data_IF_544751331473
#
_entry.id   IF_544751331473
#
_cell.length_a   1.000
_cell.length_b   1.000
_cell.length_c   1.000
_cell.angle_alpha   90.00
_cell.angle_beta   90.00
_cell.angle_gamma   90.00
#
_symmetry.space_group_name_H-M   'P 1'
#
loop_
_entity.id
_entity.type
_entity.pdbx_description
1 polymer ?
#
# COMPACT_ATOMS: atom_id res chain seq x y z
N UNK A 1 19.70 17.25 10.44
CA UNK A 1 18.79 17.88 9.56
C UNK A 1 19.76 17.30 8.33
N UNK A 2 20.69 16.57 8.18
CA UNK A 2 21.42 16.03 6.61
C UNK A 2 21.23 14.61 6.09
N UNK A 3 20.66 13.64 7.42
CA UNK A 3 20.72 12.44 6.61
C UNK A 3 19.50 11.93 6.07
N UNK A 4 18.46 13.06 6.03
CA UNK A 4 16.97 12.65 5.68
C UNK A 4 17.09 13.55 4.15
N UNK A 5 17.75 14.24 3.68
CA UNK A 5 18.12 14.70 2.08
C UNK A 5 18.63 13.30 1.43
N UNK A 6 19.79 12.35 1.98
CA UNK A 6 20.39 11.64 1.24
C UNK A 6 19.31 10.90 0.55
N UNK A 7 18.54 10.01 0.98
CA UNK A 7 17.46 9.04 -0.16
C UNK A 7 16.53 10.47 -0.87
N UNK A 8 16.73 11.73 -0.63
CA UNK A 8 16.11 12.52 -1.66
C UNK A 8 16.44 12.79 -2.70
N UNK A 9 17.82 13.15 -2.25
CA UNK A 9 18.89 13.34 -3.42
C UNK A 9 19.66 11.93 -4.53
N UNK A 10 19.29 11.34 -3.50
CA UNK A 10 19.54 9.38 -4.26
C UNK A 10 18.74 9.34 -5.43
N UNK A 11 17.07 9.70 -5.02
CA UNK A 11 15.74 8.80 -5.67
C UNK A 11 15.56 10.12 -6.82
N UNK A 12 16.14 11.34 -6.89
CA UNK A 12 15.52 12.63 -7.95
C UNK A 12 16.73 12.05 -9.26
N UNK A 13 18.19 11.21 -8.91
CA UNK A 13 18.39 11.17 -10.32
C UNK A 13 17.90 9.32 -10.70
N UNK A 14 17.28 8.81 -9.90
CA UNK A 14 16.67 7.20 -10.24
C UNK A 14 15.32 7.85 -11.16
N UNK A 15 14.43 8.71 -10.67
CA UNK A 15 13.27 9.34 -11.02
C UNK A 15 13.43 9.85 -12.15
N UNK A 16 14.50 10.58 -12.59
CA UNK A 16 14.66 11.38 -13.72
C UNK A 16 15.15 10.46 -14.86
N UNK A 17 15.65 9.74 -14.43
CA UNK A 17 16.14 8.51 -15.40
C UNK A 17 14.86 7.52 -16.21
N UNK A 18 14.15 7.91 -15.41
CA UNK A 18 12.95 6.37 -15.33
C UNK A 18 11.81 7.24 -16.62
N UNK A 19 11.86 8.54 -16.43
CA UNK A 19 10.77 9.36 -16.86
C UNK A 19 10.79 9.45 -18.44
N UNK A 20 11.81 9.05 -18.97
CA UNK A 20 11.42 9.39 -20.85
C UNK A 20 11.67 7.93 -21.38
N UNK A 21 11.97 6.67 -20.85
CA UNK A 21 12.29 5.52 -21.17
C UNK A 21 10.86 4.36 -20.80
N UNK A 22 10.33 4.89 -19.55
CA UNK A 22 9.32 3.92 -19.13
C UNK A 22 8.10 3.86 -19.87
N UNK A 23 7.70 4.92 -20.70
CA UNK A 23 6.67 4.94 -21.62
C UNK A 23 6.63 3.97 -22.81
N UNK A 24 7.91 3.76 -22.63
CA UNK A 24 8.10 2.63 -23.49
C UNK A 24 8.56 0.98 -23.50
N UNK A 25 7.75 0.48 -22.85
CA UNK A 25 7.38 -1.56 -22.79
C UNK A 25 8.82 -1.73 -22.56
N UNK A 26 10.24 -1.17 -22.32
CA UNK A 26 11.39 -1.65 -22.47
C UNK A 26 11.86 -1.75 -20.91
N UNK A 27 11.93 -2.94 -19.94
CA UNK A 27 12.81 -3.14 -18.83
C UNK A 27 14.31 -2.47 -19.19
N UNK A 28 14.74 -1.89 -18.57
CA UNK A 28 15.91 -1.19 -18.74
C UNK A 28 17.07 -2.24 -17.66
N UNK A 29 18.00 -2.87 -17.87
CA UNK A 29 18.37 -3.83 -16.94
C UNK A 29 19.91 -3.01 -16.78
N UNK A 30 20.86 -2.58 -15.83
CA UNK A 30 21.91 -2.35 -15.46
C UNK A 30 22.79 -3.57 -14.66
N UNK A 31 23.07 -4.41 -15.74
CA UNK A 31 23.41 -5.66 -15.10
C UNK A 31 22.90 -6.96 -14.20
N UNK A 32 23.61 -7.47 -13.86
CA UNK A 32 23.06 -8.41 -13.13
C UNK A 32 21.90 -7.41 -11.65
N UNK A 33 22.40 -6.77 -11.30
CA UNK A 33 22.59 -5.79 -10.02
C UNK A 33 20.74 -4.96 -9.99
N UNK A 34 20.68 -3.91 -10.89
CA UNK A 34 19.50 -3.33 -11.14
C UNK A 34 18.71 -3.80 -12.31
N UNK A 35 16.85 -3.35 -12.30
CA UNK A 35 16.19 -3.38 -13.09
C UNK A 35 15.41 -1.88 -12.97
N UNK A 36 15.35 -1.20 -14.25
CA UNK A 36 14.26 -0.41 -14.28
C UNK A 36 12.77 -0.87 -15.11
N UNK A 37 11.95 -1.02 -14.79
CA UNK A 37 10.87 -1.30 -14.97
C UNK A 37 9.63 -0.59 -14.82
N UNK A 38 8.14 -0.11 -15.33
CA UNK A 38 7.34 0.29 -15.20
C UNK A 38 6.92 0.35 -14.30
N UNK A 39 6.87 -0.95 -13.68
CA UNK A 39 6.30 -1.77 -12.50
C UNK A 39 7.02 -0.54 -11.33
N UNK A 40 8.48 -1.31 -11.29
CA UNK A 40 9.36 -0.54 -10.35
C UNK A 40 9.47 0.91 -9.96
N UNK A 41 9.25 2.37 -11.54
CA UNK A 41 8.86 2.98 -11.32
C UNK A 41 7.96 3.73 -10.69
N UNK A 42 6.91 3.50 -10.60
CA UNK A 42 5.50 3.45 -10.11
C UNK A 42 5.04 3.73 -8.87
N UNK A 43 5.97 2.02 -8.70
CA UNK A 43 6.00 2.00 -6.83
C UNK A 43 6.77 2.76 -6.33
N UNK A 44 8.35 3.30 -6.67
CA UNK A 44 9.21 4.36 -6.15
C UNK A 44 8.49 5.45 -6.04
N UNK A 45 8.30 5.76 -6.73
CA UNK A 45 7.36 7.28 -6.49
C UNK A 45 6.49 7.23 -5.44
N UNK A 46 5.80 6.37 -4.64
CA UNK A 46 5.23 6.10 -3.72
C UNK A 46 6.20 6.26 -2.62
N UNK A 47 7.30 5.62 -3.02
CA UNK A 47 8.48 6.06 -1.57
C UNK A 47 8.82 6.92 -1.69
N UNK A 48 9.25 7.85 -2.80
CA UNK A 48 9.75 9.34 -3.11
C UNK A 48 8.70 10.11 -2.18
N UNK A 49 7.47 10.03 -2.58
CA UNK A 49 6.15 10.98 -1.98
C UNK A 49 6.53 10.89 -0.15
N UNK A 50 6.92 9.46 0.07
CA UNK A 50 6.85 9.84 1.63
C UNK A 50 8.25 10.12 2.46
N UNK A 51 9.15 10.38 1.21
CA UNK A 51 10.32 11.24 2.19
C UNK A 51 9.85 12.37 1.89
N UNK A 52 8.81 13.15 0.95
CA UNK A 52 8.68 14.48 0.98
C UNK A 52 7.67 14.71 2.22
N UNK A 53 7.23 13.80 2.51
CA UNK A 53 6.11 13.69 3.86
C UNK A 53 7.11 13.82 5.14
N UNK A 54 7.91 12.68 5.21
CA UNK A 54 9.31 12.88 6.28
C UNK A 54 9.27 13.89 6.49
N UNK A 55 9.88 14.65 5.93
CA UNK A 55 10.47 15.93 5.89
C UNK A 55 9.85 17.08 6.24
N UNK A 56 8.61 17.10 5.77
CA UNK A 56 7.65 18.01 6.41
C UNK A 56 7.04 17.66 7.99
N UNK A 57 6.87 16.06 8.17
CA UNK A 57 6.48 16.07 9.62
C UNK A 57 7.30 16.33 11.04
N UNK A 58 9.34 15.86 10.28
CA UNK A 58 9.96 15.77 10.77
C UNK A 58 10.26 16.77 12.26
N UNK A 59 10.50 16.78 13.08
CA UNK A 59 10.14 17.78 14.13
C UNK A 59 9.18 18.22 14.80
N UNK A 60 8.20 18.27 14.30
CA UNK A 60 6.86 18.75 14.92
C UNK A 60 6.06 17.82 15.39
N UNK A 61 5.67 16.43 14.69
CA UNK A 61 5.21 15.16 14.95
C UNK A 61 5.53 14.00 15.39
N UNK A 62 6.89 13.92 14.64
CA UNK A 62 8.14 12.60 14.29
C UNK A 62 9.27 13.19 15.73
N UNK A 63 9.19 11.61 16.78
CA UNK A 63 10.54 11.81 17.26
C UNK A 63 11.98 11.71 16.43
N UNK A 64 13.11 12.21 16.82
CA UNK A 64 13.94 11.51 15.88
C UNK A 64 14.59 10.45 15.95
N UNK A 65 14.29 9.15 16.59
CA UNK A 65 14.62 8.00 16.66
C UNK A 65 13.81 7.45 15.54
N UNK A 66 12.15 7.83 15.74
CA UNK A 66 11.11 7.22 14.97
C UNK A 66 11.47 7.46 13.24
N UNK A 67 11.75 8.94 13.44
CA UNK A 67 11.80 9.38 12.06
C UNK A 67 13.33 8.53 11.32
N UNK A 68 14.52 8.34 11.93
CA UNK A 68 15.60 7.32 11.35
C UNK A 68 15.48 5.92 10.81
N UNK A 69 14.36 5.42 12.02
CA UNK A 69 13.77 3.98 11.12
C UNK A 69 13.03 3.93 10.18
N UNK A 70 12.49 4.80 9.69
CA UNK A 70 11.74 5.46 8.93
C UNK A 70 12.51 5.80 7.67
N UNK A 71 13.21 6.42 7.84
CA UNK A 71 14.06 6.85 6.63
C UNK A 71 14.94 5.88 5.98
N UNK A 72 15.61 4.55 7.28
CA UNK A 72 16.32 3.51 6.76
C UNK A 72 15.46 2.64 6.04
N UNK A 73 14.13 2.37 6.24
CA UNK A 73 13.10 1.80 5.90
C UNK A 73 12.93 2.41 4.20
N UNK A 74 12.79 3.65 4.07
CA UNK A 74 12.07 3.99 2.46
C UNK A 74 13.32 4.00 1.88
N UNK A 75 14.34 4.18 2.75
CA UNK A 75 15.77 3.90 1.23
C UNK A 75 16.10 2.10 1.45
N UNK A 76 15.34 1.52 2.03
CA UNK A 76 15.70 -0.30 1.57
C UNK A 76 14.63 -0.67 0.94
N UNK A 77 13.25 0.30 0.51
CA UNK A 77 12.33 -0.28 0.13
C UNK A 77 12.40 0.33 -1.38
N UNK A 78 13.02 1.34 -1.97
CA UNK A 78 13.62 2.14 -2.86
C UNK A 78 14.39 0.79 -3.44
N UNK A 79 15.40 0.58 -2.81
CA UNK A 79 16.30 -0.48 -2.92
C UNK A 79 15.46 -1.96 -3.66
N UNK A 80 14.32 -2.50 -3.15
CA UNK A 80 14.06 -3.42 -3.27
C UNK A 80 13.08 -3.13 -4.82
N UNK A 81 12.50 -2.38 -5.34
CA UNK A 81 11.88 -2.08 -6.40
C UNK A 81 12.46 -1.74 -7.59
N UNK A 82 13.92 -1.47 -7.40
CA UNK A 82 14.82 -1.75 -8.43
C UNK A 82 15.63 -2.74 -8.31
N UNK A 83 15.86 -3.34 -7.04
CA UNK A 83 16.62 -4.70 -7.42
C UNK A 83 16.16 -5.97 -8.39
N UNK A 84 17.35 -6.38 -9.06
CA UNK A 84 17.14 -7.75 -10.28
C UNK A 84 18.06 -9.03 -9.32
N UNK A 85 19.24 -8.33 -8.41
CA UNK A 85 19.03 -9.56 -7.92
C UNK A 85 18.46 -10.29 -6.37
N UNK A 86 18.07 -11.47 -6.76
CA UNK A 86 17.47 -12.35 -6.06
C UNK A 86 17.52 -12.25 -4.44
N UNK A 87 18.73 -12.14 -4.24
CA UNK A 87 19.31 -12.39 -2.63
C UNK A 87 19.22 -10.84 -2.38
N UNK A 88 19.50 -9.68 -3.26
CA UNK A 88 19.48 -8.30 -3.13
C UNK A 88 17.92 -7.74 -2.73
N UNK A 89 16.94 -8.00 -3.65
CA UNK A 89 15.80 -8.02 -3.12
C UNK A 89 15.23 -8.62 -1.52
N UNK A 90 15.63 -10.02 -1.55
CA UNK A 90 15.41 -10.78 -0.15
C UNK A 90 16.01 -9.90 1.06
N UNK A 91 17.48 -9.63 1.24
CA UNK A 91 18.06 -8.53 1.61
C UNK A 91 16.75 -6.87 2.38
N UNK A 92 17.10 -6.40 1.18
CA UNK A 92 15.78 -5.08 0.92
C UNK A 92 14.93 -5.18 1.37
N UNK A 93 14.12 -6.45 1.04
CA UNK A 93 12.73 -6.09 1.88
C UNK A 93 12.56 -6.50 3.04
N UNK A 94 13.33 -7.15 3.60
CA UNK A 94 13.25 -7.74 5.09
C UNK A 94 14.18 -6.48 5.80
N UNK A 95 14.96 -6.20 4.98
CA UNK A 95 15.46 -4.61 5.77
C UNK A 95 14.33 -3.43 5.82
N UNK A 96 13.25 -3.54 5.08
CA UNK A 96 12.18 -2.18 5.15
C UNK A 96 11.57 -3.02 6.48
N UNK A 97 11.11 -3.74 6.97
CA UNK A 97 9.94 -4.54 8.00
C UNK A 97 10.65 -4.40 9.16
N UNK A 98 12.04 -4.69 8.94
CA UNK A 98 12.74 -4.20 10.40
C UNK A 98 12.94 -3.09 10.90
N UNK A 99 12.95 -2.56 10.70
CA UNK A 99 13.03 -0.92 11.18
C UNK A 99 11.95 0.13 11.48
N UNK A 100 10.82 -0.68 10.67
CA UNK A 100 8.99 -0.73 10.66
C UNK A 100 9.13 -1.27 12.39
N UNK A 101 9.20 -2.31 12.93
CA UNK A 101 9.09 -3.28 14.07
C UNK A 101 9.24 -2.37 15.06
N UNK A 102 10.98 -1.30 14.52
CA UNK A 102 11.38 -0.80 15.85
C UNK A 102 11.05 0.17 16.05
N UNK A 103 10.53 1.02 15.03
CA UNK A 103 9.51 2.37 15.06
C UNK A 103 7.64 1.99 15.82
N UNK A 104 7.18 0.71 15.59
CA UNK A 104 6.47 0.65 16.03
C UNK A 104 6.52 0.74 17.59
N UNK A 105 7.07 -0.17 17.88
CA UNK A 105 7.93 -0.21 19.79
C UNK A 105 8.18 1.20 20.10
N UNK A 106 8.69 1.39 19.66
CA UNK A 106 9.29 3.36 19.91
C UNK A 106 8.21 3.95 20.43
N UNK A 107 7.80 4.56 19.28
CA UNK A 107 6.70 5.53 18.73
C UNK A 107 4.93 5.53 19.41
N UNK A 108 5.18 4.02 19.30
CA UNK A 108 3.34 3.60 19.53
C UNK A 108 2.56 4.14 20.84
N UNK A 109 1.77 4.83 21.00
CA UNK A 109 1.18 5.33 22.54
C UNK A 109 0.44 4.38 23.26
N UNK A 110 0.40 3.26 22.94
CA UNK A 110 -0.89 1.95 23.30
C UNK A 110 -0.11 0.67 24.20
N UNK A 111 -0.92 0.73 24.80
CA UNK A 111 -0.56 -0.52 25.47
C UNK A 111 -0.04 -1.86 25.04
N UNK A 112 -1.25 -2.05 24.02
CA UNK A 112 -1.01 -3.50 23.32
C UNK A 112 0.18 -3.46 21.90
N UNK A 113 1.05 -2.48 21.87
CA UNK A 113 2.10 -2.33 20.90
C UNK A 113 2.93 -3.41 21.38
N UNK A 114 3.06 -4.12 22.56
CA UNK A 114 4.18 -5.52 22.18
C UNK A 114 3.47 -6.79 21.70
N UNK A 115 2.17 -7.22 22.16
CA UNK A 115 1.40 -7.77 21.44
C UNK A 115 1.80 -7.65 19.68
N UNK A 116 0.95 -6.18 19.31
CA UNK A 116 1.19 -6.22 18.01
C UNK A 116 2.86 -6.64 17.28
N UNK A 117 3.39 -5.83 17.99
CA UNK A 117 4.75 -6.73 17.91
C UNK A 117 5.51 -8.44 17.69
N UNK A 118 4.72 -8.99 18.48
CA UNK A 118 4.83 -10.22 18.32
C UNK A 118 3.74 -10.46 17.18
N UNK A 119 2.99 -10.33 16.73
CA UNK A 119 2.09 -10.51 15.34
C UNK A 119 3.32 -9.86 14.44
N UNK A 120 4.23 -8.89 14.17
CA UNK A 120 5.04 -9.02 13.37
C UNK A 120 6.10 -9.80 13.32
N UNK A 121 6.79 -9.62 14.28
CA UNK A 121 7.80 -10.72 14.33
C UNK A 121 7.20 -12.14 14.04
N UNK A 122 6.21 -12.60 14.45
CA UNK A 122 5.48 -13.72 13.73
C UNK A 122 5.73 -13.90 12.12
N UNK A 123 5.21 -13.37 12.09
CA UNK A 123 4.85 -13.09 10.68
C UNK A 123 6.11 -12.92 9.90
N UNK A 124 7.16 -12.23 10.29
CA UNK A 124 8.20 -12.02 9.57
C UNK A 124 9.34 -13.14 9.62
N UNK A 125 9.10 -14.09 10.63
CA UNK A 125 10.18 -15.10 10.82
C UNK A 125 9.33 -16.60 9.88
N UNK A 126 8.24 -16.76 9.93
CA UNK A 126 7.12 -17.62 9.58
C UNK A 126 7.69 -17.46 8.11
N UNK A 127 7.29 -16.40 7.39
CA UNK A 127 7.29 -16.51 6.32
C UNK A 127 8.89 -16.21 5.11
N UNK A 128 9.32 -14.99 6.20
CA UNK A 128 11.07 -14.82 5.74
C UNK A 128 11.96 -16.09 5.37
N UNK A 129 12.17 -16.73 6.49
CA UNK A 129 12.98 -18.06 6.06
C UNK A 129 12.34 -18.99 5.40
N UNK A 130 11.19 -19.45 5.01
CA UNK A 130 10.81 -20.31 3.90
C UNK A 130 11.60 -19.79 2.36
N UNK A 131 10.61 -18.33 2.26
CA UNK A 131 11.11 -17.35 1.54
C UNK A 131 12.67 -17.56 1.17
N UNK A 132 13.50 -17.29 1.81
CA UNK A 132 14.85 -17.38 1.72
C UNK A 132 15.21 -18.91 1.35
N UNK A 133 15.11 -19.82 1.55
CA UNK A 133 15.35 -21.20 1.02
C UNK A 133 14.75 -21.59 -0.32
N UNK A 134 13.39 -21.20 -0.36
CA UNK A 134 13.40 -21.33 -1.96
C UNK A 134 14.07 -20.60 -2.84
N UNK A 135 14.29 -19.23 -2.92
CA UNK A 135 15.29 -18.11 -3.17
C UNK A 135 16.62 -18.59 -3.88
N UNK A 136 17.37 -19.16 -2.77
CA UNK A 136 18.45 -20.38 -2.87
C UNK A 136 18.25 -21.17 -3.79
N UNK A 137 17.28 -22.18 -3.57
CA UNK A 137 16.89 -22.71 -4.47
C UNK A 137 16.51 -22.74 -6.01
N UNK A 138 16.24 -21.58 -6.29
CA UNK A 138 16.13 -20.97 -7.58
C UNK A 138 17.36 -20.61 -7.91
N UNK A 139 17.83 -19.71 -7.69
CA UNK A 139 19.24 -19.38 -7.62
C UNK A 139 20.06 -20.09 -8.26
N UNK A 140 19.98 -21.32 -7.50
CA UNK A 140 21.13 -22.36 -8.09
C UNK A 140 20.43 -22.84 -9.17
N UNK A 141 19.55 -23.25 -9.67
CA UNK A 141 18.88 -23.30 -10.85
C UNK A 141 18.80 -22.39 -12.17
N UNK A 142 18.78 -20.99 -12.03
CA UNK A 142 18.59 -20.49 -12.41
C UNK A 142 19.58 -19.14 -12.71
N UNK A 143 19.91 -18.65 -11.79
CA UNK A 143 21.25 -17.71 -12.19
C UNK A 143 20.45 -16.73 -10.82
N UNK A 144 21.23 -15.59 -10.85
CA UNK A 144 20.98 -14.88 -9.17
C UNK A 144 20.15 -13.60 -10.38
N UNK A 145 19.78 -13.35 -11.27
CA UNK A 145 18.86 -12.35 -12.16
C UNK A 145 17.69 -12.52 -12.04
N UNK A 146 16.86 -11.70 -12.13
CA UNK A 146 15.10 -12.34 -12.49
C UNK A 146 14.54 -12.01 -13.83
N UNK A 147 15.43 -11.50 -14.97
CA UNK A 147 15.26 -11.43 -15.97
C UNK A 147 15.85 -12.01 -17.19
N UNK A 148 16.96 -12.76 -16.37
CA UNK A 148 18.07 -13.96 -17.26
C UNK A 148 17.61 -15.06 -16.89
N UNK A 149 17.02 -15.35 -15.60
CA UNK A 149 17.08 -16.62 -15.23
C UNK A 149 16.04 -18.03 -15.78
N UNK A 150 16.09 -18.92 -16.40
CA UNK A 150 16.01 -20.25 -16.06
C UNK A 150 14.59 -20.56 -15.46
N UNK A 151 13.55 -19.85 -15.84
CA UNK A 151 12.58 -19.61 -14.91
C UNK A 151 11.41 -20.90 -14.83
N UNK A 152 11.40 -21.66 -15.18
CA UNK A 152 11.04 -23.10 -15.44
C UNK A 152 11.17 -24.14 -14.54
N UNK A 153 10.61 -23.60 -13.35
CA UNK A 153 10.69 -24.66 -11.56
C UNK A 153 9.57 -24.39 -11.92
N UNK A 154 8.87 -25.50 -12.41
CA UNK A 154 7.50 -25.53 -12.02
C UNK A 154 6.86 -25.54 -10.14
N UNK A 155 6.63 -26.29 -10.08
CA UNK A 155 6.49 -26.64 -8.57
C UNK A 155 7.44 -25.23 -7.44
N UNK A 156 8.59 -25.02 -7.25
CA UNK A 156 8.97 -23.72 -6.77
C UNK A 156 8.44 -22.76 -6.69
N UNK A 157 7.60 -22.60 -7.63
CA UNK A 157 7.29 -20.74 -8.56
C UNK A 157 5.71 -21.05 -7.94
N UNK A 158 5.26 -22.13 -7.84
CA UNK A 158 3.98 -22.42 -7.04
C UNK A 158 4.21 -22.13 -5.64
N UNK A 159 5.10 -22.67 -4.87
CA UNK A 159 6.10 -22.70 -3.50
C UNK A 159 5.93 -21.09 -3.16
N UNK A 160 6.50 -20.38 -3.78
CA UNK A 160 6.89 -18.57 -3.69
C UNK A 160 6.11 -18.08 -3.71
N UNK A 161 4.78 -18.56 -4.98
CA UNK A 161 3.80 -17.58 -5.06
C UNK A 161 2.50 -17.79 -3.82
N UNK A 162 2.94 -18.93 -3.11
CA UNK A 162 2.25 -18.83 -1.60
C UNK A 162 2.92 -18.47 -0.60
N UNK A 163 3.77 -18.35 -0.54
CA UNK A 163 4.66 -17.53 0.31
C UNK A 163 4.71 -16.06 0.40
N UNK A 164 4.87 -15.90 -1.14
CA UNK A 164 4.69 -14.15 -1.44
C UNK A 164 3.16 -13.46 -1.33
N UNK A 165 2.23 -14.82 -1.22
CA UNK A 165 0.84 -14.42 -1.10
C UNK A 165 0.70 -14.19 0.91
N UNK A 166 1.24 -15.14 1.24
CA UNK A 166 1.17 -14.67 2.45
C UNK A 166 1.94 -13.32 3.25
N UNK A 167 2.40 -12.79 2.34
CA UNK A 167 3.05 -11.80 2.34
C UNK A 167 2.17 -10.71 1.76
N UNK A 168 1.51 -10.64 0.88
CA UNK A 168 0.45 -10.21 0.77
C UNK A 168 -1.26 -10.48 1.61
N UNK A 169 -1.05 -10.19 2.76
CA UNK A 169 -1.85 -10.00 3.78
C UNK A 169 -3.76 -11.22 3.32
N UNK A 170 -3.17 -12.20 2.98
CA UNK A 170 -4.48 -13.16 2.85
C UNK A 170 -4.79 -13.87 3.87
N UNK A 171 -5.95 -14.35 4.10
CA UNK A 171 -6.76 -15.45 4.96
C UNK A 171 -5.82 -16.79 4.53
N UNK A 172 -5.51 -17.57 5.68
CA UNK A 172 -5.39 -17.18 7.61
C UNK A 172 -4.39 -15.63 7.54
N UNK A 173 -3.51 -15.80 6.96
CA UNK A 173 -2.06 -14.71 7.29
C UNK A 173 -2.80 -13.26 7.67
N UNK A 174 -3.51 -13.08 7.68
CA UNK A 174 -4.36 -11.47 7.55
C UNK A 174 -4.30 -10.79 8.64
N UNK A 175 -4.28 -11.22 9.84
CA UNK A 175 -4.50 -10.43 10.99
C UNK A 175 -3.29 -9.99 11.50
N UNK A 176 -2.47 -10.17 11.58
CA UNK A 176 -1.32 -9.19 11.88
C UNK A 176 -1.41 -7.84 11.27
N UNK A 177 -1.90 -7.58 10.35
CA UNK A 177 -2.07 -6.16 9.63
C UNK A 177 -2.92 -4.98 10.18
N UNK A 178 -4.03 -5.50 10.52
CA UNK A 178 -5.47 -4.96 11.44
C UNK A 178 -4.78 -4.75 12.75
N UNK A 179 -3.96 -5.78 13.60
CA UNK A 179 -3.81 -5.57 14.78
C UNK A 179 -2.49 -3.92 14.70
N UNK A 180 -1.75 -4.72 13.85
CA UNK A 180 -0.92 -3.43 13.79
C UNK A 180 -0.61 -2.15 13.41
N UNK A 181 -2.00 -2.12 12.64
CA UNK A 181 -2.54 -0.39 12.50
C UNK A 181 -2.82 0.05 13.19
N UNK A 182 -3.33 -0.79 14.03
CA UNK A 182 -4.22 -0.19 15.46
C UNK A 182 -3.85 0.25 15.69
N UNK A 183 -2.12 -0.15 16.51
CA UNK A 183 -1.37 -0.20 17.62
C UNK A 183 0.03 1.02 17.25
N UNK A 184 -0.08 0.77 15.46
CA UNK A 184 1.02 1.29 15.33
C UNK A 184 0.60 3.27 15.07
N UNK A 185 1.83 3.57 15.17
CA UNK A 185 1.68 5.01 15.11
C UNK A 185 1.01 5.71 13.59
N UNK A 186 0.58 7.14 13.39
CA UNK A 186 -0.01 7.37 11.98
C UNK A 186 1.24 7.41 10.87
N UNK A 187 2.43 7.35 11.22
CA UNK A 187 3.18 7.65 9.74
C UNK A 187 3.76 5.81 9.73
N UNK A 188 3.76 5.30 10.82
CA UNK A 188 4.16 3.62 10.43
C UNK A 188 2.96 3.18 9.61
N UNK A 189 1.60 3.56 9.65
CA UNK A 189 0.15 3.21 9.55
C UNK A 189 0.42 3.48 7.97
N UNK A 190 1.25 4.70 7.52
CA UNK A 190 1.08 5.56 6.19
C UNK A 190 2.08 4.89 5.56
N UNK A 191 3.37 4.36 6.12
CA UNK A 191 4.44 3.36 5.27
C UNK A 191 3.71 1.76 5.42
N UNK A 192 3.17 1.44 6.32
CA UNK A 192 2.88 -0.14 6.18
C UNK A 192 1.25 -0.30 4.70
N UNK A 193 1.06 0.69 4.75
CA UNK A 193 -0.49 0.60 3.87
C UNK A 193 0.09 1.60 2.40
N UNK A 194 1.30 1.85 2.75
CA UNK A 194 1.79 2.86 1.23
C UNK A 194 2.62 1.98 0.49
N UNK A 195 3.76 1.24 1.53
CA UNK A 195 4.81 0.69 0.04
C UNK A 195 4.77 -0.55 0.59
N UNK A 196 4.67 -1.35 1.91
CA UNK A 196 5.11 -2.68 2.57
C UNK A 196 3.93 -3.58 1.66
N UNK A 197 2.55 -3.24 2.05
CA UNK A 197 1.84 -4.25 1.08
C UNK A 197 2.60 -4.63 -0.29
N UNK A 198 3.18 -3.00 -0.93
CA UNK A 198 3.04 -3.40 -2.22
C UNK A 198 4.46 -3.83 -2.86
N UNK A 199 5.28 -3.79 -1.85
CA UNK A 199 6.37 -4.68 -2.04
C UNK A 199 6.22 -6.41 -2.07
N UNK A 200 5.09 -6.63 -1.19
CA UNK A 200 4.53 -8.21 -1.81
C UNK A 200 4.04 -8.54 -3.40
N UNK A 201 3.19 -7.17 -3.63
CA UNK A 201 2.57 -7.75 -5.10
C UNK A 201 3.92 -7.65 -6.01
N UNK A 202 5.14 -6.86 -5.76
CA UNK A 202 6.13 -6.59 -6.86
C UNK A 202 6.69 -8.26 -6.82
N UNK A 203 7.19 -8.76 -5.25
CA UNK A 203 6.98 -10.33 -5.41
C UNK A 203 5.90 -11.36 -5.69
N UNK A 204 5.30 -10.94 -5.93
CA UNK A 204 3.82 -11.80 -6.85
C UNK A 204 4.49 -12.03 -7.93
N UNK A 205 4.67 -10.53 -8.42
CA UNK A 205 4.36 -10.21 -10.13
C UNK A 205 5.56 -10.92 -10.41
N UNK A 206 7.72 -10.78 -9.93
CA UNK A 206 8.44 -11.11 -10.37
C UNK A 206 8.68 -12.53 -10.13
N UNK A 207 8.33 -13.14 -9.36
CA UNK A 207 8.51 -14.79 -8.74
C UNK A 207 7.48 -15.73 -9.35
N UNK A 208 6.12 -15.22 -9.54
CA UNK A 208 5.09 -16.19 -9.64
C UNK A 208 4.59 -15.86 -10.80
N UNK A 209 3.98 -14.90 -11.70
CA UNK A 209 3.81 -14.40 -12.56
C UNK A 209 3.24 -15.64 -13.19
N UNK A 210 3.74 -16.49 -13.74
CA UNK A 210 3.70 -18.21 -14.83
C UNK A 210 2.70 -19.11 -13.21
N UNK A 211 2.63 -18.87 -12.35
CA UNK A 211 1.75 -19.61 -11.15
C UNK A 211 0.75 -18.84 -11.18
N UNK A 212 0.27 -17.71 -11.11
CA UNK A 212 -1.26 -17.71 -11.07
C UNK A 212 -1.49 -17.30 -12.45
N UNK A 213 -1.18 -17.23 -13.94
CA UNK A 213 -1.83 -16.73 -14.60
C UNK A 213 -3.17 -18.36 -14.65
N UNK A 214 -2.86 -19.38 -14.14
CA UNK A 214 -3.23 -20.97 -14.80
C UNK A 214 -4.67 -20.96 -14.46
N UNK A 215 -4.65 -20.89 -13.08
CA UNK A 215 -5.95 -21.01 -12.16
C UNK A 215 -7.32 -20.15 -12.24
N UNK A 216 -8.23 -20.43 -12.54
CA UNK A 216 -9.59 -19.95 -12.72
C UNK A 216 -10.05 -20.30 -10.73
N UNK A 217 -9.57 -21.61 -10.50
CA UNK A 217 -10.19 -21.35 -8.97
C UNK A 217 -9.55 -20.36 -7.96
N UNK A 218 -8.38 -20.58 -8.37
CA UNK A 218 -7.55 -18.97 -6.98
C UNK A 218 -8.32 -17.63 -6.75
N UNK A 219 -8.85 -17.16 -8.59
CA UNK A 219 -9.14 -15.95 -8.65
C UNK A 219 -10.55 -16.11 -7.60
N UNK A 220 -11.25 -17.33 -7.83
CA UNK A 220 -12.60 -17.11 -7.34
C UNK A 220 -12.58 -16.98 -5.84
N UNK A 221 -11.67 -17.57 -5.27
CA UNK A 221 -10.93 -17.49 -3.52
C UNK A 221 -10.92 -16.02 -3.43
N UNK A 222 -10.01 -15.52 -4.24
CA UNK A 222 -9.43 -13.90 -3.70
C UNK A 222 -10.81 -13.06 -4.07
N UNK A 223 -11.69 -13.03 -4.89
CA UNK A 223 -13.08 -12.33 -5.33
C UNK A 223 -13.86 -12.83 -3.67
N UNK A 224 -13.93 -13.85 -3.33
CA UNK A 224 -14.60 -14.10 -1.83
C UNK A 224 -13.55 -13.76 -0.83
N UNK A 225 -12.72 -13.79 -0.67
CA UNK A 225 -11.90 -12.98 0.55
C UNK A 225 -11.85 -11.87 0.08
N UNK A 226 -12.05 -10.96 -1.05
CA UNK A 226 -12.00 -9.80 -1.43
C UNK A 226 -13.64 -8.87 -0.60
N UNK A 227 -14.46 -9.66 -1.12
CA UNK A 227 -15.82 -9.96 -0.32
C UNK A 227 -16.11 -9.63 1.33
N UNK A 228 -15.55 -10.75 2.04
CA UNK A 228 -15.37 -10.95 3.37
C UNK A 228 -14.66 -9.53 3.78
N UNK A 229 -13.83 -8.97 3.64
CA UNK A 229 -12.75 -7.97 3.65
C UNK A 229 -13.53 -6.67 4.14
N UNK A 230 -14.35 -6.53 2.92
CA UNK A 230 -15.81 -5.17 2.80
C UNK A 230 -16.77 -5.36 3.82
N UNK A 231 -17.06 -6.90 4.13
CA UNK A 231 -18.15 -7.47 4.77
C UNK A 231 -17.75 -6.96 6.52
N UNK A 232 -16.35 -7.36 6.62
CA UNK A 232 -15.35 -7.17 8.21
C UNK A 232 -15.08 -5.62 8.10
N UNK A 233 -14.65 -4.90 7.87
CA UNK A 233 -14.43 -3.42 7.18
C UNK A 233 -15.67 -2.69 7.66
N UNK A 234 -17.32 -3.22 7.05
CA UNK A 234 -18.30 -2.70 7.04
C UNK A 234 -19.05 -2.67 9.22
N UNK A 235 -18.14 -3.41 9.88
CA UNK A 235 -19.08 -3.84 11.30
C UNK A 235 -17.64 -3.00 12.19
N UNK A 236 -16.44 -3.14 11.69
CA UNK A 236 -15.29 -2.64 12.62
C UNK A 236 -15.93 -1.39 12.86
N UNK A 237 -15.55 -0.87 14.45
CA UNK A 237 -16.00 0.75 14.79
C UNK A 237 -14.48 1.45 14.91
N UNK A 238 -13.26 0.85 14.96
CA UNK A 238 -12.23 1.71 14.73
C UNK A 238 -11.34 2.15 14.03
N UNK A 239 -11.76 3.25 13.84
CA UNK A 239 -11.35 4.10 12.68
C UNK A 239 -9.85 3.57 11.83
N UNK A 240 -8.80 2.95 12.84
CA UNK A 240 -7.82 2.79 11.91
C UNK A 240 -7.88 1.44 11.10
N UNK A 241 -8.69 0.42 12.02
CA UNK A 241 -9.36 -1.53 11.60
C UNK A 241 -9.61 -1.53 10.42
N UNK A 242 -10.47 -0.42 10.62
CA UNK A 242 -11.48 -0.18 9.53
C UNK A 242 -10.77 0.15 7.90
N UNK A 243 -9.93 1.54 7.80
CA UNK A 243 -9.18 1.33 7.06
C UNK A 243 -8.49 0.11 6.81
N UNK A 244 -7.79 -0.31 7.53
CA UNK A 244 -6.72 -1.47 7.21
C UNK A 244 -7.22 -2.88 6.87
N UNK A 245 -8.60 -2.84 7.44
CA UNK A 245 -9.70 -4.22 6.18
C UNK A 245 -10.22 -3.80 4.73
N UNK A 246 -10.41 -2.66 4.64
CA UNK A 246 -10.57 -1.83 3.57
C UNK A 246 -9.30 -1.97 2.91
N UNK A 247 -8.22 -1.46 3.04
CA UNK A 247 -6.75 -1.51 2.31
C UNK A 247 -6.82 -3.04 1.73
N UNK A 248 -7.46 -3.96 2.82
CA UNK A 248 -6.77 -5.36 2.33
C UNK A 248 -7.68 -5.83 1.05
N UNK A 249 -9.10 -5.19 1.55
CA UNK A 249 -9.94 -5.65 0.26
C UNK A 249 -9.55 -5.50 -1.19
N UNK A 250 -8.94 -3.98 -0.76
CA UNK A 250 -8.41 -2.89 -2.36
C UNK A 250 -7.09 -3.95 -3.10
N UNK A 251 -6.44 -4.25 -1.84
CA UNK A 251 -5.21 -4.88 -2.72
C UNK A 251 -4.93 -6.35 -3.27
N UNK A 252 -5.82 -6.90 -2.99
CA UNK A 252 -6.61 -8.65 -3.59
C UNK A 252 -6.53 -8.49 -5.32
N UNK A 253 -6.96 -6.90 -5.36
CA UNK A 253 -7.80 -6.83 -6.40
C UNK A 253 -6.05 -6.37 -7.33
N UNK A 254 -5.30 -6.06 -6.75
CA UNK A 254 -3.77 -5.89 -7.64
C UNK A 254 -3.26 -7.38 -7.73
N UNK A 255 -3.25 -8.06 -7.17
CA UNK A 255 -3.26 -9.80 -7.21
C UNK A 255 -3.58 -10.21 -8.25
N UNK A 256 -5.21 -9.76 -7.90
CA UNK A 256 -6.58 -10.45 -9.47
C UNK A 256 -6.05 -9.87 -10.45
N UNK A 257 -5.36 -8.76 -10.80
CA UNK A 257 -4.82 -7.97 -11.91
C UNK A 257 -3.42 -8.48 -12.72
N UNK A 258 -2.99 -8.96 -12.06
CA UNK A 258 -1.55 -9.87 -12.28
C UNK A 258 -2.14 -10.77 -13.55
N UNK A 259 -2.79 -11.24 -12.89
CA UNK A 259 -3.49 -12.77 -13.40
C UNK A 259 -4.17 -12.47 -14.93
N UNK A 260 -5.27 -11.42 -15.18
CA UNK A 260 -5.91 -10.85 -16.57
C UNK A 260 -4.97 -10.02 -17.02
N UNK A 261 -3.82 -9.38 -16.59
CA UNK A 261 -3.34 -8.15 -17.55
C UNK A 261 -2.29 -8.97 -18.17
N UNK A 262 -2.05 -9.05 -19.44
CA UNK A 262 -0.81 -9.33 -20.55
C UNK A 262 0.60 -8.45 -19.83
N UNK A 263 1.29 -8.99 -20.01
CA UNK A 263 2.94 -8.33 -19.65
C UNK A 263 3.25 -6.86 -20.09
N UNK A 264 2.42 -6.11 -21.63
CA UNK A 264 2.16 -5.72 -21.67
C UNK A 264 1.26 -4.16 -20.93
N UNK A 265 0.22 -4.73 -20.28
CA UNK A 265 -0.85 -3.51 -19.68
C UNK A 265 -0.43 -4.08 -18.41
N UNK A 266 0.82 -4.76 -17.56
CA UNK A 266 0.45 -4.39 -16.18
C UNK A 266 1.34 -3.80 -15.51
N UNK A 267 1.40 -2.38 -16.15
CA UNK A 267 1.81 -1.55 -15.45
C UNK A 267 0.58 -0.50 -14.80
N UNK A 268 -0.88 -1.02 -15.19
CA UNK A 268 -1.91 -0.94 -14.86
C UNK A 268 -1.67 -1.19 -13.36
N UNK A 269 -1.62 -2.49 -12.82
CA UNK A 269 -1.37 -2.77 -11.59
C UNK A 269 -0.85 -1.78 -10.64
N UNK A 270 0.72 -1.56 -11.07
CA UNK A 270 1.56 -0.60 -10.52
C UNK A 270 0.56 0.88 -10.20
N UNK A 271 0.09 1.82 -11.39
CA UNK A 271 -0.68 2.60 -10.97
C UNK A 271 -1.77 1.77 -9.61
N UNK A 272 -2.61 1.03 -10.09
CA UNK A 272 -3.41 0.90 -8.88
C UNK A 272 -2.87 1.03 -7.59
N UNK A 273 -1.80 0.46 -7.53
CA UNK A 273 -1.31 0.60 -6.15
C UNK A 273 -0.81 1.66 -5.89
N UNK A 274 -0.16 2.65 -6.68
CA UNK A 274 0.31 4.13 -6.57
C UNK A 274 -1.09 4.73 -6.13
N UNK A 275 -2.45 4.72 -6.91
CA UNK A 275 -3.51 5.29 -6.58
C UNK A 275 -4.37 4.78 -5.03
N UNK A 276 -4.08 3.52 -4.70
CA UNK A 276 -4.77 2.96 -3.42
C UNK A 276 -3.24 3.51 -2.10
N UNK A 277 -2.27 3.15 -2.76
CA UNK A 277 -1.39 4.53 -1.73
C UNK A 277 -1.64 5.39 -1.01
N UNK A 278 -1.59 6.27 -2.41
CA UNK A 278 -2.20 7.82 -2.08
C UNK A 278 -3.27 7.92 -1.12
N UNK A 279 -4.43 7.05 -1.52
CA UNK A 279 -6.09 7.12 -1.08
C UNK A 279 -5.53 6.79 0.11
N UNK A 280 -4.91 5.64 0.45
CA UNK A 280 -5.03 4.87 1.66
C UNK A 280 -3.84 6.39 3.06
N UNK A 281 -2.93 6.98 2.58
CA UNK A 281 -2.18 7.81 3.30
C UNK A 281 -3.16 9.14 3.28
N UNK A 282 -3.51 9.71 2.79
CA UNK A 282 -4.58 10.61 2.37
C UNK A 282 -5.72 10.73 3.75
N UNK A 283 -6.00 9.01 4.02
CA UNK A 283 -7.21 9.24 4.69
C UNK A 283 -6.36 8.80 6.24
N UNK A 284 -5.24 7.99 6.27
CA UNK A 284 -4.39 7.93 7.69
C UNK A 284 -4.06 9.64 7.99
N UNK A 285 -3.66 10.19 7.80
CA UNK A 285 -3.34 11.68 7.92
C UNK A 285 -4.89 12.47 8.23
N UNK A 286 -6.05 12.00 7.09
CA UNK A 286 -7.26 12.77 7.98
C UNK A 286 -7.66 12.41 9.44
N UNK A 287 -7.77 10.89 9.23
CA UNK A 287 -7.98 10.30 10.54
C UNK A 287 -6.57 10.59 12.08
N UNK A 288 -5.60 11.09 11.83
CA UNK A 288 -4.68 11.56 12.54
C UNK A 288 -5.04 13.01 13.07
N UNK A 289 -5.59 13.74 12.65
CA UNK A 289 -5.98 15.28 12.68
C UNK A 289 -7.12 15.45 13.76
N UNK A 290 -8.20 13.88 13.21
CA UNK A 290 -9.26 14.08 13.99
C UNK A 290 -8.92 13.23 15.32
N UNK A 291 -8.26 12.64 15.28
CA UNK A 291 -7.76 12.24 16.69
C UNK A 291 -7.52 12.87 17.76
N UNK A 292 -6.58 13.80 16.92
CA UNK A 292 -5.71 14.96 17.59
C UNK A 292 -7.00 16.04 18.35
N UNK A 293 -7.97 16.12 17.65
CA UNK A 293 -9.42 16.94 18.27
C UNK A 293 -10.00 15.90 19.01
N UNK A 294 -10.79 14.80 18.48
CA UNK A 294 -11.59 14.03 19.46
C UNK A 294 -10.92 13.09 20.90
N UNK A 295 -9.78 13.07 20.37
CA UNK A 295 -9.18 11.79 21.51
C UNK A 295 -9.20 10.60 21.55
N UNK A 296 -10.15 10.15 20.08
CA UNK A 296 -10.70 9.12 20.48
C UNK A 296 -10.68 8.20 19.20
N UNK A 297 -10.85 7.31 18.66
CA UNK A 297 -10.78 6.22 17.51
C UNK A 297 -11.84 5.48 17.17
N UNK A 298 -13.12 5.43 17.65
CA UNK A 298 -14.25 5.30 17.32
C UNK A 298 -15.13 5.86 16.92
N UNK A 299 -15.90 5.25 15.39
CA UNK A 299 -16.42 5.99 14.22
C UNK A 299 -17.36 6.99 14.75
N UNK A 300 -18.05 6.45 16.83
CA UNK A 300 -19.33 6.76 16.97
C UNK A 300 -18.94 8.19 17.19
N UNK A 301 -17.55 8.43 18.00
CA UNK A 301 -17.18 9.78 18.37
C UNK A 301 -16.91 10.73 18.04
N UNK A 302 -15.90 10.32 16.39
CA UNK A 302 -15.35 11.04 15.55
C UNK A 302 -16.58 11.54 14.28
N UNK A 303 -17.80 11.31 14.26
CA UNK A 303 -19.02 11.38 13.74
C UNK A 303 -19.54 12.39 14.47
N UNK A 304 -19.25 13.04 15.35
CA UNK A 304 -19.94 13.93 15.92
C UNK A 304 -18.49 15.11 16.24
N UNK A 305 -17.29 15.09 15.78
CA UNK A 305 -16.32 15.99 15.98
C UNK A 305 -16.01 17.08 15.16
N UNK A 306 -17.07 17.08 13.63
CA UNK A 306 -17.03 17.26 12.54
C UNK A 306 -17.40 18.67 12.70
N UNK A 307 -16.73 19.86 13.20
CA UNK A 307 -16.86 21.28 13.13
C UNK A 307 -15.79 22.21 12.18
N UNK A 308 -15.99 21.32 11.39
CA UNK A 308 -14.34 21.66 10.70
C UNK A 308 -14.85 22.88 9.42
N UNK A 309 -13.89 23.81 9.33
CA UNK A 309 -14.09 24.83 8.04
C UNK A 309 -14.31 24.12 6.73
N UNK A 310 -14.92 25.17 5.68
CA UNK A 310 -15.07 24.35 4.56
C UNK A 310 -14.28 23.58 3.66
N UNK A 311 -12.98 23.76 4.09
CA UNK A 311 -11.55 23.67 3.30
C UNK A 311 -11.55 22.32 3.89
N UNK A 312 -11.50 21.84 5.09
CA UNK A 312 -11.28 20.69 5.64
C UNK A 312 -12.56 19.65 5.51
N UNK A 313 -13.81 19.93 4.82
CA UNK A 313 -14.84 19.19 4.81
C UNK A 313 -14.54 18.95 3.19
N UNK A 314 -14.16 19.81 2.34
CA UNK A 314 -14.05 19.45 0.76
C UNK A 314 -12.50 18.40 0.82
N UNK A 315 -11.49 18.30 1.60
CA UNK A 315 -10.33 17.84 1.51
C UNK A 315 -11.14 15.98 2.53
N UNK A 316 -11.84 16.26 2.94
CA UNK A 316 -12.68 14.51 3.81
C UNK A 316 -13.75 14.34 2.68
N UNK A 317 -14.11 14.87 2.02
CA UNK A 317 -15.13 14.65 0.61
C UNK A 317 -14.39 13.78 -0.33
N UNK A 318 -13.17 14.81 -0.82
CA UNK A 318 -12.04 14.28 -1.85
C UNK A 318 -11.42 13.24 -1.37
N UNK A 319 -10.59 13.02 -0.28
CA UNK A 319 -9.85 11.60 0.47
C UNK A 319 -11.09 10.70 0.38
N UNK A 320 -12.48 10.60 1.32
CA UNK A 320 -13.65 9.37 0.53
C UNK A 320 -13.28 8.93 -0.50
N UNK A 321 -13.90 9.94 -1.65
CA UNK A 321 -14.28 9.87 -2.91
C UNK A 321 -12.96 9.46 -3.50
N UNK A 322 -11.93 9.67 -3.17
CA UNK A 322 -10.46 8.90 -3.82
C UNK A 322 -10.48 7.21 -3.22
N UNK A 323 -10.94 6.85 -2.07
CA UNK A 323 -10.76 5.70 -1.79
C UNK A 323 -12.15 4.85 -2.24
N UNK A 324 -13.05 5.15 -2.52
CA UNK A 324 -14.09 4.87 -2.96
C UNK A 324 -14.43 4.38 -4.53
N UNK A 325 -12.82 4.89 -5.15
CA UNK A 325 -12.78 4.82 -6.29
C UNK A 325 -13.70 5.65 -7.31
N UNK A 326 -13.63 6.69 -6.97
CA UNK A 326 -15.25 7.35 -7.70
C UNK A 326 -14.14 8.36 -8.94
N UNK A 327 -14.71 8.37 -10.36
CA UNK A 327 -14.27 8.60 -11.84
C UNK A 327 -13.01 9.19 -11.89
N UNK A 328 -13.17 10.23 -11.03
CA UNK A 328 -12.13 11.27 -11.40
C UNK A 328 -10.86 10.49 -10.13
N UNK A 329 -10.54 9.36 -9.64
CA UNK A 329 -9.49 8.88 -9.16
C UNK A 329 -8.71 8.21 -10.45
N UNK A 330 -7.20 8.11 -9.85
CA UNK A 330 -6.29 7.18 -10.17
C UNK A 330 -6.57 5.79 -10.14
N UNK A 331 -6.97 5.41 -9.08
CA UNK A 331 -7.75 3.98 -8.79
C UNK A 331 -8.60 3.71 -9.81
N UNK A 332 -9.43 4.00 -9.96
CA UNK A 332 -11.28 4.29 -10.88
C UNK A 332 -10.34 3.93 -12.36
N UNK A 333 -9.83 4.68 -12.90
CA UNK A 333 -9.13 4.45 -13.88
C UNK A 333 -8.41 2.96 -14.37
N UNK A 334 -7.09 2.44 -13.25
CA UNK A 334 -6.52 1.02 -13.30
C UNK A 334 -7.70 -0.08 -12.94
N UNK A 335 -8.74 0.34 -12.22
CA UNK A 335 -9.71 -0.95 -11.86
C UNK A 335 -10.22 -0.56 -12.97
N UNK A 336 -11.01 0.16 -13.90
CA UNK A 336 -11.53 0.23 -15.10
C UNK A 336 -10.56 -0.40 -16.31
N UNK A 337 -9.40 -0.44 -16.24
CA UNK A 337 -8.22 -1.64 -17.15
C UNK A 337 -8.64 -2.60 -16.74
N UNK A 338 -8.14 -3.04 -15.45
CA UNK A 338 -8.55 -4.26 -15.03
C UNK A 338 -9.60 -5.32 -15.37
N UNK A 339 -11.18 -4.28 -14.98
CA UNK A 339 -11.83 -4.41 -15.55
C UNK A 339 -12.29 -5.44 -17.35
N UNK A 340 -11.75 -4.57 -18.17
CA UNK A 340 -11.85 -4.04 -19.64
C UNK A 340 -11.07 -5.91 -19.75
N UNK A 341 -9.66 -6.13 -19.00
CA UNK A 341 -8.94 -7.06 -19.44
C UNK A 341 -9.78 -8.30 -18.82
N UNK A 342 -10.34 -8.56 -17.82
CA UNK A 342 -11.16 -9.47 -17.06
C UNK A 342 -12.57 -9.84 -17.92
N UNK A 343 -12.80 -8.97 -19.46
CA UNK A 343 -13.73 -9.81 -20.11
C UNK A 343 -13.60 -11.34 -20.94
N UNK A 344 -12.85 -11.62 -20.80
CA UNK A 344 -12.39 -12.48 -21.25
C UNK A 344 -13.63 -13.98 -20.48
N UNK A 345 -13.47 -13.41 -18.95
CA UNK A 345 -15.05 -14.68 -18.98
C UNK A 345 -15.71 -14.19 -18.20
N UNK A 346 -17.71 -14.65 -18.44
CA UNK A 346 -18.47 -14.10 -17.94
C UNK A 346 -18.52 -13.68 -16.50
N UNK A 347 -18.04 -15.15 -15.60
CA UNK A 347 -17.61 -15.12 -14.14
C UNK A 347 -17.02 -13.97 -13.55
N UNK A 348 -15.89 -13.72 -14.28
CA UNK A 348 -14.82 -12.65 -13.77
C UNK A 348 -15.24 -11.33 -14.05
N UNK A 349 -15.76 -11.12 -15.10
CA UNK A 349 -17.05 -9.35 -15.07
C UNK A 349 -17.98 -9.33 -13.77
N UNK A 350 -18.63 -10.64 -13.55
CA UNK A 350 -19.54 -10.56 -12.67
C UNK A 350 -18.72 -10.15 -11.07
N UNK A 351 -18.02 -11.19 -10.54
CA UNK A 351 -16.99 -11.56 -9.55
C UNK A 351 -16.30 -9.69 -9.39
N UNK A 352 -16.03 -8.96 -10.46
CA UNK A 352 -15.29 -7.46 -10.18
C UNK A 352 -16.54 -6.74 -10.36
N UNK A 353 -17.75 -7.05 -10.76
CA UNK A 353 -18.88 -5.51 -10.74
C UNK A 353 -19.05 -5.14 -9.72
N UNK A 354 -19.61 -6.88 -8.67
CA UNK A 354 -19.54 -6.89 -7.06
C UNK A 354 -18.28 -6.10 -6.16
N UNK A 355 -17.00 -6.46 -7.24
CA UNK A 355 -16.18 -5.59 -6.07
C UNK A 355 -16.24 -3.96 -6.09
N UNK A 356 -16.33 -3.22 -7.43
CA UNK A 356 -16.52 -1.91 -7.66
C UNK A 356 -18.04 -1.68 -6.83
N UNK A 357 -19.11 -2.52 -6.97
CA UNK A 357 -20.23 -2.29 -5.98
C UNK A 357 -19.93 -1.84 -4.53
N UNK A 358 -19.02 -2.75 -3.72
CA UNK A 358 -18.65 -2.83 -2.42
C UNK A 358 -17.66 -1.52 -2.22
N UNK A 359 -16.74 -1.50 -2.61
CA UNK A 359 -16.03 -0.64 -2.38
C UNK A 359 -16.37 0.62 -2.98
N UNK A 360 -16.90 0.98 -3.82
CA UNK A 360 -17.77 2.70 -3.31
C UNK A 360 -18.85 2.75 -2.34
N UNK A 361 -19.57 1.42 -2.05
CA UNK A 361 -20.44 1.56 -1.08
C UNK A 361 -20.24 2.07 0.20
N UNK A 362 -19.19 0.95 0.56
CA UNK A 362 -18.71 1.15 1.91
C UNK A 362 -18.49 2.47 2.73
N UNK A 363 -16.71 2.78 2.07
CA UNK A 363 -16.59 4.19 2.41
C UNK A 363 -17.76 5.21 2.21
N UNK A 364 -18.60 5.15 0.93
CA UNK A 364 -19.64 6.25 0.67
C UNK A 364 -20.93 6.43 2.04
N UNK A 365 -21.15 5.01 2.67
CA UNK A 365 -22.24 5.30 3.56
C UNK A 365 -21.70 5.73 4.71
N UNK A 366 -20.12 5.26 5.40
CA UNK A 366 -19.51 6.31 6.16
C UNK A 366 -19.17 7.99 6.17
N UNK A 367 -19.22 8.28 4.80
CA UNK A 367 -19.26 9.72 4.16
C UNK A 367 -20.46 10.29 4.93
N UNK A 368 -21.55 9.54 4.58
CA UNK A 368 -22.99 9.98 4.88
C UNK A 368 -22.85 10.07 6.06
N UNK A 369 -22.56 9.21 7.26
CA UNK A 369 -22.59 9.13 8.58
C UNK A 369 -21.80 10.72 9.02
N UNK A 370 -20.65 10.89 8.35
CA UNK A 370 -19.69 12.07 9.05
C UNK A 370 -20.49 13.33 8.54
N UNK A 371 -21.20 13.34 7.24
CA UNK A 371 -22.19 14.60 7.08
C UNK A 371 -23.58 14.50 7.88
N UNK A 372 -23.70 13.54 7.87
CA UNK A 372 -25.56 13.87 8.36
C UNK A 372 -25.41 14.15 9.63
N UNK A 373 -24.73 13.69 10.83
CA UNK A 373 -24.75 13.55 12.26
C UNK A 373 -24.42 15.35 12.56
N UNK A 374 -24.34 16.16 11.89
CA UNK A 374 -24.26 17.25 12.11
C UNK A 374 -25.34 18.62 12.40
N UNK A 375 -25.59 17.98 13.84
CA UNK A 375 -26.30 18.76 14.64
C UNK A 375 -25.85 19.48 15.77
N UNK A 376 -25.14 20.27 15.87
CA UNK A 376 -25.11 21.81 16.82
C UNK A 376 -24.29 21.08 17.99
N UNK A 377 -23.38 20.60 18.56
CA UNK A 377 -22.36 20.57 19.31
C UNK A 377 -20.98 21.52 19.18
N UNK A 378 -21.03 22.44 20.08
CA UNK A 378 -20.22 23.45 19.86
C UNK A 378 -18.96 23.48 20.36
N UNK A 379 -17.97 22.03 19.52
CA UNK A 379 -16.42 22.36 19.78
C UNK A 379 -15.65 22.86 18.51
N UNK A 380 -15.26 24.48 19.42
CA UNK A 380 -14.11 25.28 18.85
C UNK A 380 -12.78 24.69 18.58
N UNK A 381 -12.56 23.72 17.37
CA UNK A 381 -11.20 23.34 17.15
C UNK A 381 -10.32 24.74 15.97
N UNK A 382 -9.48 25.04 16.63
CA UNK A 382 -8.43 25.61 16.34
C UNK A 382 -7.76 24.77 15.40
N UNK A 383 -8.16 24.40 14.26
CA UNK A 383 -7.12 23.13 13.70
C UNK A 383 -5.89 24.15 13.16
N UNK A 384 -4.87 23.74 13.81
CA UNK A 384 -3.25 23.18 13.18
C UNK A 384 -3.20 23.79 11.56
N UNK A 385 -2.18 24.21 11.13
CA UNK A 385 -2.59 24.53 9.83
C UNK A 385 -1.16 23.02 9.53
N UNK A 386 -0.46 22.78 9.90
CA UNK A 386 0.68 21.67 9.81
C UNK A 386 -0.13 20.01 9.47
N UNK A 387 -1.21 19.70 9.85
CA UNK A 387 -1.95 18.83 8.81
C UNK A 387 -3.15 19.14 7.59
N UNK A 388 -3.10 20.40 7.61
CA UNK A 388 -3.86 20.40 6.13
C UNK A 388 -3.04 20.67 5.10
N UNK A 389 -1.56 21.33 5.53
CA UNK A 389 0.03 21.36 4.55
C UNK A 389 -0.14 19.57 3.84
N UNK A 390 -0.14 19.04 4.86
CA UNK A 390 0.38 17.65 4.43
C UNK A 390 -0.92 16.73 3.78
N UNK A 391 -1.49 17.08 4.19
CA UNK A 391 -2.88 16.53 3.35
C UNK A 391 -3.93 17.51 2.07
N UNK A 392 -3.29 18.40 2.01
CA UNK A 392 -3.32 18.85 0.52
C UNK A 392 -2.17 18.97 -0.34
N UNK A 393 -0.69 18.60 0.16
CA UNK A 393 0.48 18.46 -0.83
C UNK A 393 0.08 16.77 -1.28
N UNK A 394 -0.58 16.30 -0.62
CA UNK A 394 -1.19 14.95 -0.75
C UNK A 394 -2.15 14.71 -2.44
N UNK A 395 -3.22 15.71 -2.15
CA UNK A 395 -4.24 15.73 -2.96
C UNK A 395 -3.69 16.66 -4.19
N UNK A 396 -2.67 17.44 -3.82
CA UNK A 396 -1.68 18.35 -4.69
C UNK A 396 -1.43 16.96 -5.93
N UNK A 397 -0.31 16.21 -5.47
CA UNK A 397 0.63 15.03 -5.83
C UNK A 397 -0.53 13.98 -6.11
N UNK A 398 -1.91 13.89 -5.91
CA UNK A 398 -2.82 12.78 -6.11
C UNK A 398 -3.13 13.58 -7.78
N UNK A 399 -3.69 14.80 -7.76
CA UNK A 399 -3.81 15.57 -8.99
C UNK A 399 -3.17 15.29 -10.19
N UNK A 400 -1.86 15.26 -9.94
CA UNK A 400 -0.54 14.99 -10.50
C UNK A 400 -0.46 13.60 -11.05
N UNK A 401 -0.61 12.79 -10.43
CA UNK A 401 -0.63 11.30 -11.19
C UNK A 401 -1.61 11.23 -11.84
N UNK A 402 -2.56 11.44 -11.59
CA UNK A 402 -3.98 11.55 -12.30
C UNK A 402 -3.86 12.34 -14.33
N UNK A 403 -3.18 13.63 -13.90
CA UNK A 403 -2.52 13.81 -15.21
C UNK A 403 -1.41 13.48 -16.42
N UNK A 404 -0.55 12.36 -15.49
CA UNK A 404 0.04 11.47 -16.13
C UNK A 404 -0.16 9.66 -16.93
N UNK A 405 -1.57 10.13 -16.89
CA UNK A 405 -2.38 9.12 -18.08
C UNK A 405 -3.05 9.91 -18.73
#
# INVERSE_FOLDING_TARGET
>A
MGLWLIPLLISLPLIWGCGVSSLLANSIVWGDWWIVDGVGFYLSLISVLFIIILVYSCGTSVGAMEGVCLSVSVFFSLLCFTSNNIYVFWVSYEMTIIPLLVSLLIASPYSERFLAGWYLVTYVLATSLPMLVALIYISNGGGTSFIGGNSNIGCVSIILGLLFVTKVPLPPFHSWLPVVHAEASTFVSVVLSGYVMKLGIIGVYRFSFNAFSSSSFITGVLFFICVLFFLCSATELDVKRWLAYLSLSHIIIAVIGIKYLNFHDISMVSVYCLGHGLSAGLLFFYFKSLYELSGSRSWLIVSFCDNFSLAWRMLIVASFLTVASFPPSISFLSELGILCASCVSYIGVSLFSMYLMLGGLVPILLLSFLLVNNSNYGVSSKASISPLLVVGSLFLAWLLGGILF
#
